data_IF_131124693930
#
_entry.id   IF_131124693930
#
_cell.length_a   1.000
_cell.length_b   1.000
_cell.length_c   1.000
_cell.angle_alpha   90.00
_cell.angle_beta   90.00
_cell.angle_gamma   90.00
#
_symmetry.space_group_name_H-M   'P 1'
#
loop_
_entity.id
_entity.type
_entity.pdbx_description
1 polymer ?
#
# COMPACT_ATOMS: atom_id res chain seq x y z
N UNK A 1 -17.79 6.81 6.08
CA UNK A 1 -17.15 7.57 5.35
C UNK A 1 -15.61 7.76 5.31
N UNK A 2 -14.83 7.22 6.39
CA UNK A 2 -13.49 7.36 6.55
C UNK A 2 -12.71 6.21 5.68
N UNK A 3 -13.31 5.26 5.50
CA UNK A 3 -12.53 4.07 4.52
C UNK A 3 -12.61 4.51 3.13
N UNK A 4 -13.93 5.24 2.67
CA UNK A 4 -13.42 5.87 1.59
C UNK A 4 -12.22 6.60 1.38
N UNK A 5 -12.33 7.76 2.02
CA UNK A 5 -11.58 8.87 2.05
C UNK A 5 -9.95 8.06 2.08
N UNK A 6 -9.34 6.97 3.07
CA UNK A 6 -8.67 6.23 3.04
C UNK A 6 -8.22 5.65 1.41
N UNK A 7 -9.16 5.11 1.06
CA UNK A 7 -9.12 4.50 -0.20
C UNK A 7 -8.39 5.33 -1.47
N UNK A 8 -9.42 6.93 -1.39
CA UNK A 8 -8.61 7.46 -2.35
C UNK A 8 -7.22 8.19 -1.63
N UNK A 9 -6.86 8.60 -0.65
CA UNK A 9 -5.60 9.07 -0.05
C UNK A 9 -4.34 7.68 -0.59
N UNK A 10 -4.68 6.49 -0.22
CA UNK A 10 -3.95 5.20 -0.31
C UNK A 10 -4.25 5.01 -1.59
N UNK A 11 -4.75 5.38 -2.94
CA UNK A 11 -4.60 5.53 -4.35
C UNK A 11 -3.77 6.67 -5.03
N UNK A 12 -3.67 7.12 -4.25
CA UNK A 12 -2.76 8.53 -4.85
C UNK A 12 -1.76 8.56 -4.32
N UNK A 13 -1.09 7.76 -3.08
CA UNK A 13 0.21 7.53 -2.54
C UNK A 13 0.48 6.37 -3.93
N UNK A 14 -0.12 5.46 -3.83
CA UNK A 14 0.19 4.30 -4.78
C UNK A 14 0.63 4.40 -6.23
N UNK A 15 -0.07 5.80 -6.89
CA UNK A 15 -0.20 5.94 -7.78
C UNK A 15 1.54 6.88 -8.08
N UNK A 16 1.49 7.45 -6.82
CA UNK A 16 2.57 8.23 -6.72
C UNK A 16 4.04 7.56 -6.56
N UNK A 17 4.43 6.40 -6.14
CA UNK A 17 5.41 5.54 -5.89
C UNK A 17 6.31 5.30 -7.21
N UNK A 18 5.32 4.89 -8.42
CA UNK A 18 5.72 4.14 -9.53
C UNK A 18 5.91 5.22 -10.52
N UNK A 19 5.11 6.36 -10.58
CA UNK A 19 5.18 8.02 -10.98
C UNK A 19 7.04 8.33 -10.98
N UNK A 20 7.10 7.93 -9.54
CA UNK A 20 8.40 9.15 -8.79
C UNK A 20 9.23 8.09 -9.16
N UNK A 21 9.12 7.21 -8.99
CA UNK A 21 10.79 5.83 -9.53
C UNK A 21 10.54 5.67 -10.91
N UNK A 22 9.87 6.08 -11.67
CA UNK A 22 9.79 6.08 -13.43
C UNK A 22 10.14 7.30 -13.81
N UNK A 23 10.17 8.29 -13.06
CA UNK A 23 10.76 9.86 -12.90
C UNK A 23 12.21 9.96 -12.57
N UNK A 24 12.66 9.35 -11.47
CA UNK A 24 13.96 8.94 -10.91
C UNK A 24 14.82 8.15 -12.23
N UNK A 25 13.77 6.87 -12.57
CA UNK A 25 14.86 6.64 -13.43
C UNK A 25 15.19 6.43 -14.83
N UNK A 26 13.93 7.80 -15.42
CA UNK A 26 14.57 8.47 -16.45
C UNK A 26 15.77 9.75 -16.08
N UNK A 27 15.51 10.47 -15.02
CA UNK A 27 16.75 12.02 -14.76
C UNK A 27 17.95 11.30 -14.21
N UNK A 28 18.02 10.40 -13.26
CA UNK A 28 19.24 9.76 -12.95
C UNK A 28 20.00 9.12 -13.65
N UNK A 29 21.06 9.75 -13.75
CA UNK A 29 22.52 8.83 -14.81
C UNK A 29 22.47 7.16 -14.40
N UNK A 30 22.65 6.90 -13.08
CA UNK A 30 22.88 5.84 -12.94
C UNK A 30 21.57 4.70 -12.63
N UNK A 31 22.03 3.16 -13.05
CA UNK A 31 21.18 1.98 -12.81
C UNK A 31 20.98 2.19 -11.37
N UNK A 32 19.56 1.02 -11.08
CA UNK A 32 18.97 0.80 -9.67
C UNK A 32 19.86 0.29 -8.89
N UNK A 33 20.71 -0.77 -9.33
CA UNK A 33 21.79 -1.32 -8.11
C UNK A 33 22.78 -0.57 -7.81
N UNK A 34 23.10 0.90 -8.48
CA UNK A 34 24.01 1.62 -7.65
C UNK A 34 23.64 1.99 -6.76
N UNK A 35 22.45 3.06 -6.79
CA UNK A 35 21.48 3.39 -6.19
C UNK A 35 21.04 2.44 -4.90
N UNK A 36 20.70 1.49 -5.03
CA UNK A 36 20.70 0.00 -3.72
C UNK A 36 21.47 0.01 -3.18
N UNK A 37 23.05 -0.15 -3.81
CA UNK A 37 24.29 -0.36 -3.06
C UNK A 37 24.31 0.83 -2.45
N UNK A 38 23.80 2.36 -2.75
CA UNK A 38 24.20 3.14 -1.62
C UNK A 38 23.58 3.19 -0.71
N UNK A 39 22.40 2.76 -0.39
CA UNK A 39 21.59 2.40 0.63
C UNK A 39 21.52 1.55 1.63
N UNK A 40 22.58 0.31 0.93
CA UNK A 40 22.59 -0.94 1.46
C UNK A 40 24.40 -0.31 2.60
N UNK A 41 25.28 0.89 2.13
CA UNK A 41 26.18 0.93 2.71
C UNK A 41 26.28 2.02 3.61
N UNK A 42 25.08 2.56 3.83
CA UNK A 42 24.59 3.54 4.75
C UNK A 42 24.29 2.62 6.05
N UNK A 43 24.21 1.37 6.44
CA UNK A 43 24.16 0.72 7.36
C UNK A 43 22.81 1.07 8.20
N UNK A 44 21.82 0.63 7.84
CA UNK A 44 20.61 1.39 7.80
C UNK A 44 20.17 0.45 9.26
N UNK A 45 19.47 0.75 10.26
CA UNK A 45 18.89 -0.10 11.21
C UNK A 45 17.90 -1.10 10.89
N UNK A 46 17.81 -2.10 10.81
CA UNK A 46 16.44 -3.16 10.51
C UNK A 46 15.32 -2.35 10.61
N UNK A 47 15.32 -1.88 12.03
CA UNK A 47 13.79 -1.04 12.28
C UNK A 47 13.27 -0.23 10.98
N UNK A 48 14.25 0.68 10.77
CA UNK A 48 14.06 1.34 9.57
C UNK A 48 13.78 1.26 8.32
N UNK A 49 14.79 0.05 7.88
CA UNK A 49 14.35 -0.89 6.75
C UNK A 49 12.78 -1.31 7.08
N UNK A 50 12.96 -2.11 7.86
CA UNK A 50 11.00 -2.84 8.08
C UNK A 50 9.98 -2.06 8.29
N UNK A 51 9.98 -0.50 8.91
CA UNK A 51 9.41 0.31 8.71
C UNK A 51 8.73 0.90 7.42
N UNK A 52 9.98 1.27 7.16
CA UNK A 52 9.91 2.06 5.65
C UNK A 52 8.91 0.45 4.53
N UNK A 53 9.24 -0.45 4.80
CA UNK A 53 8.41 -1.46 3.85
C UNK A 53 7.49 -1.32 4.61
N UNK A 54 6.46 -1.31 5.73
CA UNK A 54 5.48 -1.37 5.96
C UNK A 54 4.85 0.07 5.24
N UNK A 55 5.14 0.84 5.72
CA UNK A 55 4.47 2.18 5.45
C UNK A 55 4.35 2.23 3.52
N UNK A 56 4.81 0.89 2.78
CA UNK A 56 4.43 0.94 1.31
C UNK A 56 3.15 -0.31 1.35
N UNK A 57 3.66 -1.35 2.21
CA UNK A 57 2.58 -2.68 2.11
C UNK A 57 1.63 -2.47 2.65
N UNK A 58 1.30 -1.48 3.85
CA UNK A 58 -0.34 -1.53 4.08
C UNK A 58 -1.00 -0.56 3.49
N UNK A 59 -0.44 0.81 2.85
CA UNK A 59 -1.41 1.13 1.84
C UNK A 59 -1.99 0.54 0.80
N UNK A 60 -1.00 -0.18 -0.33
CA UNK A 60 -0.89 -1.46 -1.00
C UNK A 60 -2.22 -2.62 -0.75
N UNK A 61 -1.98 -2.84 0.30
CA UNK A 61 -2.80 -4.13 1.31
C UNK A 61 -4.01 -3.52 1.62
N UNK A 62 -4.49 -2.24 2.02
CA UNK A 62 -5.37 -1.78 1.76
C UNK A 62 -6.66 -0.91 1.31
N UNK A 63 -6.01 -0.82 0.05
CA UNK A 63 -6.30 -0.13 -1.27
C UNK A 63 -6.75 -1.30 -1.91
N UNK A 64 -6.38 -2.51 -2.36
CA UNK A 64 -6.46 -3.69 -2.84
C UNK A 64 -7.34 -4.00 -2.32
N UNK A 65 -7.57 -4.53 -1.08
CA UNK A 65 -9.11 -4.93 -0.61
C UNK A 65 -9.78 -4.72 -0.18
N UNK A 66 -9.57 -3.12 -0.18
CA UNK A 66 -10.91 -2.04 -0.12
C UNK A 66 -11.45 -1.69 -1.59
N UNK A 67 -10.70 -2.01 -2.59
CA UNK A 67 -10.69 -2.10 -3.74
C UNK A 67 -11.71 -3.38 -4.42
N UNK A 68 -11.63 -4.64 -3.62
CA UNK A 68 -11.98 -5.63 -4.00
C UNK A 68 -13.46 -5.60 -3.44
N UNK A 69 -13.63 -4.66 -2.33
CA UNK A 69 -14.76 -4.80 -1.46
C UNK A 69 -15.92 -3.63 -2.34
N UNK A 70 -14.94 -2.65 -3.26
CA UNK A 70 -15.80 -1.74 -3.81
C UNK A 70 -16.24 -2.42 -5.36
N UNK A 71 -15.83 -3.41 -5.61
CA UNK A 71 -16.05 -4.36 -6.93
C UNK A 71 -16.80 -5.43 -6.63
N UNK A 72 -16.96 -5.83 -5.84
CA UNK A 72 -18.02 -6.38 -5.16
C UNK A 72 -19.84 -5.53 -4.62
N UNK A 73 -18.97 -4.37 -4.39
CA UNK A 73 -20.15 -3.34 -4.43
C UNK A 73 -21.03 -3.03 -5.56
N UNK A 74 -19.78 -2.77 -6.93
CA UNK A 74 -20.51 -2.43 -8.20
C UNK A 74 -21.19 -3.59 -8.58
N UNK A 75 -21.03 -5.05 -8.10
CA UNK A 75 -22.27 -6.08 -8.57
C UNK A 75 -23.14 -6.18 -7.79
N UNK A 76 -23.21 -5.54 -6.97
CA UNK A 76 -24.93 -5.36 -6.23
C UNK A 76 -24.71 -5.71 -4.59
N UNK A 77 -23.93 -6.60 -4.40
CA UNK A 77 -23.66 -6.77 -2.95
C UNK A 77 -23.04 -6.19 -1.50
N UNK A 78 -23.26 -6.47 -0.56
CA UNK A 78 -23.39 -6.25 0.62
C UNK A 78 -23.54 -4.47 0.78
N UNK A 79 -24.83 -3.96 0.42
CA UNK A 79 -25.24 -2.46 0.33
C UNK A 79 -26.18 -2.02 1.80
N UNK A 80 -26.11 -2.87 2.53
CA UNK A 80 -27.13 -2.57 3.52
C UNK A 80 -26.03 -2.11 4.48
N UNK A 81 -26.39 -1.27 5.36
CA UNK A 81 -25.89 -0.69 6.33
C UNK A 81 -24.89 -1.33 7.27
N UNK A 82 -25.12 -2.60 7.71
CA UNK A 82 -24.94 -3.40 8.75
C UNK A 82 -23.44 -4.25 7.83
N UNK A 83 -23.75 -4.07 6.55
CA UNK A 83 -22.62 -5.38 5.88
C UNK A 83 -21.80 -4.10 5.25
N UNK A 84 -21.80 -3.15 5.15
CA UNK A 84 -21.08 -1.63 4.92
C UNK A 84 -20.30 -1.94 5.86
N UNK A 85 -20.70 -1.79 6.92
CA UNK A 85 -19.90 -1.60 8.13
C UNK A 85 -18.89 -2.58 8.40
N UNK A 86 -19.48 -3.77 8.82
CA UNK A 86 -18.69 -5.43 9.31
C UNK A 86 -17.80 -5.41 7.24
N UNK A 87 -18.05 -5.56 6.41
CA UNK A 87 -17.25 -5.25 4.91
C UNK A 87 -15.90 -4.28 5.29
N UNK A 88 -16.17 -3.32 5.99
CA UNK A 88 -15.00 -2.13 6.27
C UNK A 88 -14.15 -2.71 7.63
N UNK A 89 -14.67 -3.32 8.58
CA UNK A 89 -13.79 -3.91 9.47
C UNK A 89 -13.08 -4.45 8.96
N UNK A 90 -13.80 -5.80 8.56
CA UNK A 90 -12.90 -7.23 7.95
C UNK A 90 -11.58 -6.07 6.85
N UNK A 91 -11.89 -5.37 6.10
CA UNK A 91 -11.05 -4.80 5.07
C UNK A 91 -9.92 -4.28 6.04
N UNK A 92 -10.45 -3.28 6.70
CA UNK A 92 -9.01 -3.04 7.53
C UNK A 92 -8.20 -4.18 8.73
N UNK A 93 -8.72 -5.33 9.19
CA UNK A 93 -8.04 -6.43 9.94
C UNK A 93 -7.38 -6.85 8.93
N UNK A 94 -7.38 -7.23 7.56
CA UNK A 94 -6.90 -8.22 6.65
C UNK A 94 -5.99 -7.07 5.77
N UNK A 95 -6.67 -5.97 5.92
CA UNK A 95 -4.85 -5.07 5.33
C UNK A 95 -3.90 -5.08 6.55
N UNK A 96 -4.11 -4.82 7.46
CA UNK A 96 -2.92 -4.90 8.58
C UNK A 96 -2.03 -6.41 8.53
N UNK A 97 -2.96 -7.64 8.96
CA UNK A 97 -2.71 -8.86 8.18
C UNK A 97 -2.08 -9.20 7.33
N UNK A 98 -2.19 -8.75 5.97
CA UNK A 98 -1.32 -8.97 4.64
C UNK A 98 -0.02 -7.83 4.52
N UNK A 99 -0.20 -6.80 5.24
CA UNK A 99 0.95 -5.75 5.43
C UNK A 99 2.32 -6.43 5.97
N UNK A 100 1.54 -7.12 7.08
CA UNK A 100 2.63 -7.48 8.01
C UNK A 100 2.93 -8.92 7.37
N UNK A 101 1.97 -9.67 6.81
CA UNK A 101 2.93 -10.46 5.76
C UNK A 101 4.08 -10.37 5.07
N UNK A 102 3.46 -9.25 3.86
CA UNK A 102 4.54 -8.91 3.10
C UNK A 102 5.80 -8.20 3.34
N UNK A 103 5.95 -7.43 4.74
CA UNK A 103 7.09 -6.85 4.94
C UNK A 103 8.18 -8.28 5.25
N UNK A 104 7.60 -9.29 5.70
CA UNK A 104 8.58 -11.22 5.52
C UNK A 104 8.78 -11.48 4.37
N UNK A 105 8.13 -11.19 3.26
CA UNK A 105 8.25 -11.82 2.06
C UNK A 105 9.72 -11.52 1.53
#
# INVERSE_FOLDING_TARGET
>A
MIVSMTHRFTGIILCGIPIGLATVAILLPESYPYYLGMLEGMDQSKYIITSGKFLVALPFSFHFLNGIRHLIWDVGYLLTMKEVDRSGYIVMLLAVALAFHLIFL
#
